data_IF_597043369904
#
_entry.id   IF_597043369904
#
_cell.length_a   1.000
_cell.length_b   1.000
_cell.length_c   1.000
_cell.angle_alpha   90.00
_cell.angle_beta   90.00
_cell.angle_gamma   90.00
#
_symmetry.space_group_name_H-M   'P 1'
#
loop_
_entity.id
_entity.type
_entity.pdbx_description
1 polymer ?
#
# COMPACT_ATOMS: atom_id res chain seq x y z
N UNK A 1 14.75 -9.69 -12.16
CA UNK A 1 14.30 -8.65 -11.04
C UNK A 1 13.31 -10.22 -9.69
N UNK A 2 14.20 -10.90 -9.20
CA UNK A 2 13.40 -12.25 -8.92
C UNK A 2 14.69 -12.56 -7.56
N UNK A 3 14.59 -11.86 -6.70
CA UNK A 3 15.33 -11.93 -5.55
C UNK A 3 14.74 -13.32 -4.30
N UNK A 4 13.62 -13.46 -4.45
CA UNK A 4 12.89 -13.91 -3.73
C UNK A 4 12.71 -13.48 -2.19
N UNK A 5 13.12 -12.27 -2.02
CA UNK A 5 12.93 -11.69 -1.00
C UNK A 5 11.38 -11.68 -0.38
N UNK A 6 11.38 -11.94 1.28
CA UNK A 6 10.17 -12.14 1.83
C UNK A 6 10.07 -11.55 2.59
N UNK A 7 11.31 -10.82 3.72
CA UNK A 7 11.04 -10.07 5.15
C UNK A 7 11.08 -8.71 4.42
N UNK A 8 10.02 -7.86 4.55
CA UNK A 8 10.11 -6.04 4.36
C UNK A 8 11.05 -5.53 5.11
N UNK A 9 10.90 -5.69 6.67
CA UNK A 9 11.85 -4.74 7.59
C UNK A 9 13.33 -5.23 7.34
N UNK A 10 13.72 -6.54 6.83
CA UNK A 10 15.29 -6.18 6.44
C UNK A 10 15.66 -5.61 5.37
N UNK A 11 14.83 -5.49 4.51
CA UNK A 11 15.12 -4.35 3.20
C UNK A 11 14.70 -3.39 3.38
N UNK A 12 13.97 -2.65 4.42
CA UNK A 12 13.81 -1.22 4.32
C UNK A 12 14.79 -0.80 5.41
N UNK A 13 15.13 -1.71 6.38
CA UNK A 13 16.41 -1.50 7.19
C UNK A 13 17.92 -0.96 6.25
N UNK A 14 18.21 -1.94 5.25
CA UNK A 14 18.91 -1.89 4.56
C UNK A 14 19.35 -0.31 3.60
N UNK A 15 17.64 -0.82 2.88
CA UNK A 15 18.09 0.12 1.83
C UNK A 15 17.80 1.52 3.02
N UNK A 16 17.35 2.07 4.11
CA UNK A 16 17.73 3.05 4.70
C UNK A 16 19.13 3.73 4.70
N UNK A 17 19.75 2.20 5.56
CA UNK A 17 21.14 2.51 6.43
C UNK A 17 21.99 2.71 4.88
N UNK A 18 21.79 1.92 3.74
CA UNK A 18 22.78 2.74 2.55
C UNK A 18 22.49 4.01 1.77
N UNK A 19 20.87 4.21 1.67
CA UNK A 19 20.44 5.20 1.08
C UNK A 19 19.70 6.03 2.54
N UNK A 20 19.89 7.02 2.85
CA UNK A 20 19.16 7.62 4.51
C UNK A 20 17.86 8.87 3.56
N UNK A 21 18.38 8.84 2.14
CA UNK A 21 17.25 9.64 1.45
C UNK A 21 16.80 9.20 0.06
N UNK A 22 16.63 7.87 0.39
CA UNK A 22 15.62 7.19 -1.09
C UNK A 22 14.99 7.52 -1.01
N UNK A 23 13.97 8.07 -2.19
CA UNK A 23 13.46 8.64 -2.79
C UNK A 23 12.45 7.32 -3.50
N UNK A 24 13.26 6.90 -4.34
CA UNK A 24 12.18 5.72 -5.06
C UNK A 24 13.11 4.18 -4.71
N UNK A 25 11.93 3.16 -4.22
CA UNK A 25 12.18 2.03 -3.92
C UNK A 25 11.97 1.14 -5.02
N UNK A 26 12.50 0.48 -5.89
CA UNK A 26 11.78 -0.65 -6.59
C UNK A 26 12.08 -2.09 -6.18
N UNK A 27 10.82 -2.87 -5.48
CA UNK A 27 11.41 -3.98 -5.24
C UNK A 27 10.22 -5.26 -5.73
N UNK A 28 10.01 -4.95 -6.52
CA UNK A 28 8.84 -5.91 -8.07
C UNK A 28 9.55 -6.93 -7.86
N UNK A 29 8.83 -8.19 -8.06
CA UNK A 29 8.98 -9.51 -8.33
C UNK A 29 9.90 -10.17 -6.66
N UNK A 30 9.23 -9.88 -6.01
CA UNK A 30 9.69 -11.16 -4.70
C UNK A 30 8.39 -10.80 -3.82
N UNK A 31 8.56 -11.61 -2.72
CA UNK A 31 7.75 -12.66 -1.89
C UNK A 31 6.94 -11.67 -1.07
N UNK A 32 6.96 -10.96 -0.73
CA UNK A 32 6.69 -9.96 0.45
C UNK A 32 5.30 -10.34 0.68
N UNK A 33 5.11 -10.61 2.07
CA UNK A 33 3.29 -11.10 2.37
C UNK A 33 2.84 -9.65 2.90
N UNK A 34 3.68 -9.03 3.30
CA UNK A 34 3.18 -7.59 4.01
C UNK A 34 4.26 -6.92 3.85
N UNK A 35 3.69 -5.49 4.52
CA UNK A 35 4.87 -4.06 4.53
C UNK A 35 4.57 -3.79 5.89
N UNK A 36 5.98 -3.29 6.22
CA UNK A 36 5.53 -2.70 7.66
C UNK A 36 5.64 -1.46 7.64
N UNK A 37 4.74 -0.76 8.82
CA UNK A 37 4.68 0.53 8.82
C UNK A 37 5.88 1.40 8.91
N UNK A 38 5.26 2.29 8.63
CA UNK A 38 6.85 3.73 8.96
C UNK A 38 6.63 3.59 10.67
N UNK A 39 8.44 3.51 10.79
CA UNK A 39 9.15 3.66 11.62
C UNK A 39 9.83 4.92 11.76
N UNK A 40 10.15 5.80 12.60
CA UNK A 40 10.66 7.15 12.86
C UNK A 40 12.36 6.85 12.13
N UNK A 41 12.27 7.57 11.17
CA UNK A 41 13.37 7.21 10.83
C UNK A 41 13.51 6.55 9.09
N UNK A 42 13.24 5.57 9.46
CA UNK A 42 13.38 4.51 7.87
C UNK A 42 12.61 5.22 6.79
N UNK A 43 13.38 5.38 5.75
CA UNK A 43 12.49 5.88 4.47
C UNK A 43 12.19 6.94 4.86
N UNK A 44 12.66 7.55 5.44
CA UNK A 44 11.22 9.33 5.67
C UNK A 44 11.45 9.99 4.66
N UNK A 45 11.74 9.67 3.49
CA UNK A 45 11.73 10.36 2.33
C UNK A 45 11.50 9.91 0.76
N UNK A 46 10.85 9.02 1.03
CA UNK A 46 10.59 7.76 0.31
C UNK A 46 9.13 8.16 -0.57
N UNK A 47 9.32 8.25 -1.78
CA UNK A 47 7.93 9.08 -2.43
C UNK A 47 7.55 8.28 -3.33
N UNK A 48 8.23 7.33 -3.90
CA UNK A 48 7.73 5.69 -5.01
C UNK A 48 8.04 4.56 -4.31
N UNK A 49 7.17 3.96 -4.19
CA UNK A 49 7.34 2.36 -4.08
C UNK A 49 6.81 1.40 -4.88
N UNK A 50 7.45 0.20 -5.38
CA UNK A 50 7.06 -0.28 -6.76
C UNK A 50 7.28 -2.00 -5.95
N UNK A 51 5.90 -2.45 -5.29
CA UNK A 51 6.13 -3.86 -4.97
C UNK A 51 5.21 -4.25 -5.64
N UNK A 52 5.03 -4.16 -6.62
CA UNK A 52 3.97 -5.57 -7.62
C UNK A 52 4.70 -6.48 -7.92
N UNK A 53 3.66 -7.62 -8.70
CA UNK A 53 4.28 -8.83 -8.12
C UNK A 53 5.07 -9.73 -6.92
N UNK A 54 4.17 -9.27 -6.17
CA UNK A 54 4.56 -9.89 -4.83
C UNK A 54 3.41 -10.61 -3.95
N UNK A 55 3.65 -11.05 -2.86
CA UNK A 55 2.51 -11.62 -2.26
C UNK A 55 1.50 -10.96 -1.37
N UNK A 56 1.04 -9.82 -1.40
CA UNK A 56 0.34 -9.05 -0.73
C UNK A 56 -1.40 -9.48 -0.91
N UNK A 57 -1.60 -9.80 0.04
CA UNK A 57 -3.09 -10.86 0.26
C UNK A 57 -4.09 -9.82 1.26
N UNK A 58 -3.12 -8.79 2.38
CA UNK A 58 -3.73 -8.52 3.39
C UNK A 58 -3.91 -7.05 3.28
N UNK A 59 -4.97 -6.44 3.52
CA UNK A 59 -5.30 -5.05 3.43
C UNK A 59 -4.28 -4.13 4.16
N UNK A 60 -4.09 -4.84 5.47
CA UNK A 60 -3.40 -3.99 6.30
C UNK A 60 -2.24 -3.55 5.82
N UNK A 61 -1.43 -3.96 4.58
CA UNK A 61 -0.16 -3.56 4.21
C UNK A 61 -0.72 -1.86 3.55
N UNK A 62 -1.74 -1.57 2.95
CA UNK A 62 -2.27 -0.53 3.06
C UNK A 62 -2.50 0.52 3.68
N UNK A 63 -2.68 0.47 4.65
CA UNK A 63 -2.81 1.59 6.01
C UNK A 63 -1.37 1.35 6.83
N UNK A 64 -0.26 0.50 6.50
CA UNK A 64 1.29 0.50 6.63
C UNK A 64 1.88 1.73 5.42
N UNK A 65 1.33 1.29 4.47
CA UNK A 65 2.10 2.18 3.33
C UNK A 65 1.43 3.39 3.48
N UNK A 66 0.34 3.66 3.70
CA UNK A 66 -0.05 5.35 4.74
C UNK A 66 1.03 5.91 5.27
N UNK A 67 1.33 5.34 6.35
CA UNK A 67 1.44 5.65 7.71
C UNK A 67 3.61 6.09 7.03
N UNK A 68 3.74 6.26 5.88
CA UNK A 68 4.71 6.56 4.89
C UNK A 68 4.59 8.30 5.03
N UNK A 69 5.38 9.30 5.19
CA UNK A 69 4.95 10.40 5.59
C UNK A 69 5.33 11.11 3.92
N UNK A 70 5.66 10.49 2.70
CA UNK A 70 5.99 11.66 1.55
C UNK A 70 5.72 10.48 0.21
N UNK A 71 4.65 9.31 0.54
CA UNK A 71 4.63 8.04 -0.25
C UNK A 71 3.42 8.76 -1.59
N UNK A 72 3.53 9.54 -2.46
CA UNK A 72 2.74 10.16 -3.59
C UNK A 72 2.79 8.46 -4.88
N UNK A 73 3.55 7.64 -5.09
CA UNK A 73 3.57 6.84 -6.22
C UNK A 73 3.21 5.32 -5.26
N UNK A 74 2.53 4.49 -5.56
CA UNK A 74 2.36 3.19 -5.58
C UNK A 74 2.64 2.10 -6.81
N UNK A 75 3.25 1.06 -7.12
CA UNK A 75 2.64 -0.11 -7.86
C UNK A 75 2.68 -1.20 -6.72
N UNK A 76 1.29 -1.63 -7.61
CA UNK A 76 0.44 -2.62 -6.20
C UNK A 76 0.23 -3.75 -7.10
N UNK A 77 0.06 -3.73 -8.28
CA UNK A 77 -0.36 -4.72 -9.48
C UNK A 77 0.12 -5.97 -9.10
N UNK A 78 -0.41 -7.30 -9.78
CA UNK A 78 -0.08 -8.29 -9.34
C UNK A 78 0.19 -9.21 -8.55
N UNK A 79 -0.40 -8.35 -7.36
CA UNK A 79 -0.28 -9.30 -5.98
C UNK A 79 -1.96 -9.65 -5.99
N UNK A 80 -1.73 -10.95 -4.79
CA UNK A 80 -3.04 -11.63 -4.69
C UNK A 80 -4.27 -11.04 -4.16
N UNK A 81 -4.26 -9.82 -3.36
CA UNK A 81 -5.46 -9.25 -2.63
C UNK A 81 -6.36 -9.96 -2.25
N UNK A 82 -6.18 -11.09 -1.45
CA UNK A 82 -7.60 -12.10 -1.47
C UNK A 82 -8.36 -12.42 -2.09
N UNK A 83 -7.72 -12.64 -4.12
CA UNK A 83 -8.37 -13.12 -4.93
C UNK A 83 -9.51 -11.65 -5.17
N UNK A 84 -8.94 -10.50 -4.98
CA UNK A 84 -10.10 -9.40 -4.74
C UNK A 84 -9.89 -9.15 -6.37
N UNK A 85 -11.01 -8.29 -7.57
CA UNK A 85 -10.64 -7.73 -8.45
C UNK A 85 -10.04 -6.64 -8.73
N UNK A 86 -9.12 -6.49 -9.75
CA UNK A 86 -7.46 -4.95 -9.94
C UNK A 86 -8.67 -4.04 -9.11
N UNK A 87 -9.85 -3.61 -10.03
CA UNK A 87 -10.39 -2.52 -9.80
C UNK A 87 -10.93 -2.41 -8.21
N UNK A 88 -11.19 -3.48 -7.36
CA UNK A 88 -11.35 -3.68 -5.88
C UNK A 88 -10.28 -2.91 -4.99
N UNK A 89 -9.05 -3.91 -5.96
CA UNK A 89 -7.73 -3.33 -4.96
C UNK A 89 -7.52 -1.87 -5.74
N UNK A 90 -7.15 -1.38 -6.38
CA UNK A 90 -7.37 -0.05 -6.45
C UNK A 90 -7.99 0.78 -5.77
N UNK A 91 -9.45 0.64 -6.19
CA UNK A 91 -10.30 1.23 -5.10
C UNK A 91 -9.80 1.30 -4.02
N UNK A 92 -9.66 0.46 -3.08
CA UNK A 92 -9.31 0.33 -1.80
C UNK A 92 -7.70 1.07 -1.28
N UNK A 93 -7.11 0.87 -2.25
CA UNK A 93 -5.62 1.44 -1.99
C UNK A 93 -5.49 3.07 -2.34
N UNK A 94 -6.66 3.64 -3.24
CA UNK A 94 -7.07 4.99 -3.30
C UNK A 94 -7.88 5.37 -1.98
N UNK A 95 -8.72 4.79 -1.33
CA UNK A 95 -9.55 5.16 -0.27
C UNK A 95 -8.47 5.26 0.96
N UNK A 96 -7.15 4.12 1.37
CA UNK A 96 -6.75 4.15 2.19
C UNK A 96 -5.25 4.90 2.13
N UNK A 97 -4.47 4.73 1.18
CA UNK A 97 -3.62 5.80 0.92
C UNK A 97 -3.34 6.54 0.98
N UNK A 98 -3.96 8.23 1.53
CA UNK A 98 -4.11 9.51 1.96
C UNK A 98 -3.84 9.98 0.52
N UNK A 99 -2.33 10.24 0.22
CA UNK A 99 -1.37 10.83 -0.29
C UNK A 99 -1.71 10.43 -1.56
N UNK A 100 -1.82 9.59 -2.25
CA UNK A 100 -1.37 8.77 -2.89
C UNK A 100 -1.47 9.94 -4.45
N UNK A 101 -0.80 9.93 -5.27
CA UNK A 101 -1.18 10.80 -6.54
C UNK A 101 -1.03 9.75 -7.71
N UNK A 102 -0.33 8.49 -8.15
CA UNK A 102 0.12 7.53 -8.88
C UNK A 102 -0.52 6.36 -8.13
N UNK A 103 -0.97 5.31 -8.73
CA UNK A 103 -1.14 3.76 -8.56
C UNK A 103 -1.13 3.21 -10.20
N UNK A 104 0.18 2.45 -10.08
CA UNK A 104 -0.46 1.07 -10.96
C UNK A 104 0.30 1.79 -12.08
N UNK A 105 0.87 2.94 -12.36
CA UNK A 105 1.33 3.64 -13.47
C UNK A 105 0.25 5.00 -13.81
N UNK A 106 -0.86 5.23 -13.46
CA UNK A 106 -1.56 6.27 -13.61
C UNK A 106 -2.44 7.00 -12.51
N UNK A 107 -2.81 8.19 -12.73
CA UNK A 107 -2.62 9.48 -12.17
C UNK A 107 -4.19 9.07 -11.43
N UNK A 108 -3.83 8.89 -9.69
CA UNK A 108 -5.13 9.29 -9.33
C UNK A 108 -6.10 10.58 -9.26
N UNK A 109 -7.63 10.81 -9.85
CA UNK A 109 -8.16 11.77 -9.50
C UNK A 109 -9.04 12.28 -8.66
N UNK A 110 -9.22 13.56 -8.61
CA UNK A 110 -9.70 14.12 -7.12
C UNK A 110 -11.38 13.56 -7.26
N UNK A 111 -11.96 12.92 -8.06
CA UNK A 111 -13.09 12.32 -7.99
C UNK A 111 -13.49 10.89 -8.32
N UNK A 112 -11.94 10.34 -8.31
CA UNK A 112 -11.88 9.11 -8.15
C UNK A 112 -11.73 8.49 -6.60
N UNK A 113 -11.06 9.44 -6.04
CA UNK A 113 -10.70 9.40 -4.14
C UNK A 113 -12.12 9.81 -3.45
N UNK A 114 -12.50 10.37 -4.11
CA UNK A 114 -13.85 11.15 -3.38
C UNK A 114 -14.89 9.59 -3.75
N UNK A 115 -14.79 9.04 -4.30
CA UNK A 115 -15.66 7.93 -4.95
C UNK A 115 -15.14 6.79 -3.84
N UNK A 116 -14.06 6.71 -4.11
CA UNK A 116 -13.49 5.51 -3.26
C UNK A 116 -13.72 5.34 -1.34
N UNK A 117 -13.40 6.68 -1.62
CA UNK A 117 -13.34 6.70 0.19
C UNK A 117 -14.88 6.98 0.45
N UNK A 118 -15.56 7.90 0.31
CA UNK A 118 -16.90 6.95 -0.11
C UNK A 118 -17.73 5.83 0.35
N UNK A 119 -16.96 5.06 -0.64
CA UNK A 119 -17.22 3.82 -0.70
C UNK A 119 -16.99 2.73 0.22
N UNK A 120 -15.29 3.37 0.85
CA UNK A 120 -15.24 2.58 1.62
C UNK A 120 -15.40 3.31 3.33
N UNK A 121 -16.16 4.31 3.55
CA UNK A 121 -16.40 4.85 4.81
C UNK A 121 -17.77 4.06 4.71
N UNK A 122 -18.67 3.37 3.61
CA UNK A 122 -20.04 3.51 3.71
C UNK A 122 -20.37 1.81 4.31
N UNK A 123 -18.62 1.03 3.43
CA UNK A 123 -18.36 -0.09 3.71
C UNK A 123 -18.10 -0.78 5.35
N UNK A 124 -17.18 0.27 5.61
CA UNK A 124 -17.06 0.47 7.16
C UNK A 124 -17.93 0.12 8.15
N UNK A 125 -18.45 1.55 7.77
CA UNK A 125 -19.83 2.15 8.77
C UNK A 125 -20.79 0.60 8.76
N UNK A 126 -20.74 0.42 7.69
CA UNK A 126 -22.10 -1.19 7.40
C UNK A 126 -21.55 -1.95 8.45
N UNK A 127 -20.20 -2.77 8.19
CA UNK A 127 -19.44 -3.51 8.80
C UNK A 127 -19.57 -3.45 10.14
N UNK A 128 -18.99 -2.47 10.71
CA UNK A 128 -19.51 -1.91 12.15
C UNK A 128 -20.82 -1.85 13.18
N UNK A 129 -21.87 -1.50 12.16
CA UNK A 129 -23.56 -1.78 12.36
C UNK A 129 -23.80 -3.04 12.45
N UNK A 130 -23.51 -4.30 11.76
CA UNK A 130 -23.40 -5.84 11.84
C UNK A 130 -22.46 -6.47 13.08
N UNK A 131 -21.30 -5.90 13.25
CA UNK A 131 -20.16 -6.16 14.44
C UNK A 131 -21.51 -6.13 15.92
N UNK A 132 -21.89 -4.72 15.79
CA UNK A 132 -22.70 -4.19 17.37
C UNK A 132 -24.11 -5.05 17.05
N UNK A 133 -24.60 -5.29 15.98
CA UNK A 133 -25.87 -6.37 15.81
C UNK A 133 -25.85 -7.34 16.18
N UNK A 134 -24.90 -8.19 16.31
CA UNK A 134 -24.56 -9.11 16.34
C UNK A 134 -23.89 -9.74 17.78
N UNK A 135 -23.53 -8.54 18.54
CA UNK A 135 -22.92 -8.83 20.17
C UNK A 135 -24.36 -8.66 21.00
#
# INVERSE_FOLDING_TARGET
DDNALSDWNDVAVRAHAAFPHLVRLSANGNQFASVAPFQQGCLASLESLLVGRNALADWACLDALDTYPKLEEARLSDNPWGGAPATVARSAAVARISRLARLNGSTVRTSERRDAEMRYARAVSRELAEMVASG
#
